data_IF_505588632850
#
_entry.id   IF_505588632850
#
_cell.length_a   1.000
_cell.length_b   1.000
_cell.length_c   1.000
_cell.angle_alpha   90.00
_cell.angle_beta   90.00
_cell.angle_gamma   90.00
#
_symmetry.space_group_name_H-M   'P 1'
#
loop_
_entity.id
_entity.type
_entity.pdbx_description
1 polymer ?
#
# COMPACT_ATOMS: atom_id res chain seq x y z
N UNK A 1 29.14 26.26 -5.50
CA UNK A 1 29.18 25.52 -3.84
C UNK A 1 28.27 25.59 -3.33
N UNK A 2 27.87 26.93 -2.87
CA UNK A 2 26.66 26.80 -1.88
C UNK A 2 25.53 26.38 -2.52
N UNK A 3 24.55 26.07 -3.43
CA UNK A 3 23.86 25.08 -4.11
C UNK A 3 23.89 23.77 -4.28
N UNK A 4 25.28 23.59 -4.18
CA UNK A 4 25.83 21.64 -4.07
C UNK A 4 25.25 21.46 -2.57
N UNK A 5 26.10 22.36 -1.78
CA UNK A 5 26.01 22.29 -0.22
C UNK A 5 24.75 22.11 0.05
N UNK A 6 24.02 22.83 -0.29
CA UNK A 6 22.55 22.59 0.12
C UNK A 6 21.77 21.08 -0.18
N UNK A 7 22.46 20.57 -1.88
CA UNK A 7 21.94 19.29 -1.91
C UNK A 7 22.69 18.05 -1.15
N UNK A 8 23.64 18.23 -0.69
CA UNK A 8 23.93 17.49 0.07
C UNK A 8 23.28 17.43 1.51
N UNK A 9 22.98 18.83 1.69
CA UNK A 9 22.09 18.65 3.00
C UNK A 9 21.16 18.22 3.27
N UNK A 10 19.85 18.06 2.21
CA UNK A 10 18.50 17.71 1.69
C UNK A 10 18.91 16.30 1.18
N UNK A 11 20.25 15.79 1.02
CA UNK A 11 20.18 14.42 0.30
C UNK A 11 20.07 13.35 1.73
N UNK A 12 21.45 14.13 2.87
CA UNK A 12 21.84 13.31 3.81
C UNK A 12 19.94 13.34 5.08
N UNK A 13 19.52 14.27 4.75
CA UNK A 13 18.31 14.34 5.20
C UNK A 13 17.41 13.35 5.02
N UNK A 14 16.85 13.15 3.53
CA UNK A 14 16.09 12.13 2.71
C UNK A 14 16.90 10.75 3.45
N UNK A 15 17.86 10.71 3.64
CA UNK A 15 18.97 9.15 3.87
C UNK A 15 18.56 8.79 5.61
N UNK A 16 18.47 9.66 6.23
CA UNK A 16 18.06 10.10 7.64
C UNK A 16 16.82 9.41 8.31
N UNK A 17 15.55 9.99 7.01
CA UNK A 17 14.60 9.74 7.29
C UNK A 17 14.14 8.39 6.58
N UNK A 18 15.05 7.76 5.47
CA UNK A 18 15.19 6.58 4.92
C UNK A 18 15.47 5.36 6.09
N UNK A 19 16.39 5.97 6.83
CA UNK A 19 16.95 4.35 7.22
C UNK A 19 16.28 4.75 8.80
N UNK A 20 14.95 5.29 9.03
CA UNK A 20 14.06 5.29 9.94
C UNK A 20 14.64 6.16 11.36
N UNK A 21 15.36 7.13 11.57
CA UNK A 21 15.80 7.86 12.35
C UNK A 21 14.98 8.78 13.10
N UNK A 22 14.15 8.16 13.74
CA UNK A 22 13.20 9.08 14.08
C UNK A 22 13.72 10.17 15.63
N UNK A 23 14.56 9.73 15.90
CA UNK A 23 14.64 10.67 17.28
C UNK A 23 15.34 11.86 16.99
N UNK A 24 14.52 13.25 16.50
CA UNK A 24 14.45 14.56 16.52
C UNK A 24 15.92 15.42 17.28
N UNK A 25 16.52 14.84 18.21
CA UNK A 25 17.79 15.06 18.80
C UNK A 25 18.70 14.59 17.99
N UNK A 26 18.80 13.16 17.26
CA UNK A 26 19.65 12.86 16.66
C UNK A 26 19.81 13.41 15.40
N UNK A 27 18.84 13.76 14.35
CA UNK A 27 18.87 14.01 13.35
C UNK A 27 19.70 15.35 13.35
N UNK A 28 20.25 16.10 14.68
CA UNK A 28 20.82 17.25 14.05
C UNK A 28 22.49 16.98 14.63
N UNK A 29 22.73 16.52 14.76
CA UNK A 29 24.69 16.00 15.09
C UNK A 29 25.33 14.76 14.35
N UNK A 30 25.85 15.19 13.53
CA UNK A 30 26.46 14.53 12.33
C UNK A 30 27.07 14.29 10.94
N UNK A 31 27.97 14.75 10.44
CA UNK A 31 28.14 14.51 8.88
C UNK A 31 28.10 13.11 8.78
N UNK A 32 26.85 12.74 7.38
CA UNK A 32 27.42 11.87 6.65
C UNK A 32 28.51 11.30 5.86
N UNK A 33 29.39 10.75 6.14
CA UNK A 33 30.47 10.12 5.33
C UNK A 33 30.35 9.01 4.51
N UNK A 34 30.21 9.39 3.23
CA UNK A 34 30.30 8.12 2.37
C UNK A 34 31.30 7.73 2.60
N UNK A 35 31.72 6.78 2.61
CA UNK A 35 32.40 5.54 2.39
C UNK A 35 33.21 4.79 1.76
N UNK A 36 32.17 4.91 0.57
CA UNK A 36 32.21 3.65 -0.85
C UNK A 36 31.31 4.98 -1.82
N UNK A 37 31.85 5.01 -3.05
CA UNK A 37 31.36 5.55 -4.18
C UNK A 37 30.88 3.85 -5.13
N UNK A 38 29.99 4.38 -5.39
CA UNK A 38 29.27 3.22 -6.43
C UNK A 38 30.24 2.94 -7.09
N UNK A 39 30.87 1.19 -6.95
CA UNK A 39 31.89 0.90 -7.96
C UNK A 39 30.99 0.11 -9.28
N UNK A 40 30.18 0.09 -9.55
CA UNK A 40 29.41 -0.59 -10.92
C UNK A 40 27.84 0.32 -11.07
N UNK A 41 27.57 0.87 -12.36
CA UNK A 41 26.79 1.00 -12.38
C UNK A 41 26.15 -0.25 -13.53
N UNK A 42 25.09 -1.00 -12.48
CA UNK A 42 24.20 -2.14 -13.25
C UNK A 42 23.52 -1.51 -14.23
N UNK A 43 23.62 -2.35 -15.12
CA UNK A 43 22.67 -2.00 -16.63
C UNK A 43 21.22 -2.25 -16.07
N UNK A 44 20.62 -1.17 -16.47
CA UNK A 44 19.64 -0.96 -16.37
C UNK A 44 18.51 -2.06 -17.21
N UNK A 45 18.01 -2.64 -16.12
CA UNK A 45 16.72 -3.82 -16.81
C UNK A 45 16.01 -3.17 -17.92
N UNK A 46 15.39 -4.23 -18.37
CA UNK A 46 14.59 -3.75 -19.58
C UNK A 46 13.14 -2.89 -19.35
N UNK A 47 12.83 -2.10 -19.98
CA UNK A 47 11.63 -1.43 -19.46
C UNK A 47 9.97 -2.09 -19.56
N UNK A 48 10.20 -2.88 -19.95
CA UNK A 48 9.06 -4.26 -19.89
C UNK A 48 8.88 -5.07 -18.77
N UNK A 49 10.32 -5.15 -18.04
CA UNK A 49 10.98 -5.85 -16.58
C UNK A 49 9.93 -5.40 -15.50
N UNK A 50 10.82 -3.93 -15.74
CA UNK A 50 10.30 -2.82 -14.45
C UNK A 50 8.87 -2.49 -14.43
N UNK A 51 8.33 -2.39 -15.43
CA UNK A 51 6.61 -2.33 -15.19
C UNK A 51 5.99 -3.24 -15.07
N UNK A 52 6.19 -4.53 -15.45
CA UNK A 52 5.81 -5.92 -15.15
C UNK A 52 5.86 -6.23 -13.53
N UNK A 53 7.05 -5.95 -13.08
CA UNK A 53 7.47 -6.53 -11.71
C UNK A 53 7.01 -5.36 -10.89
N UNK A 54 6.60 -4.31 -11.01
CA UNK A 54 6.13 -3.01 -10.25
C UNK A 54 4.64 -3.00 -10.17
N UNK A 55 4.03 -3.32 -11.18
CA UNK A 55 2.49 -4.04 -11.09
C UNK A 55 2.21 -4.89 -10.36
N UNK A 56 2.88 -5.98 -10.58
CA UNK A 56 2.83 -7.33 -9.74
C UNK A 56 3.44 -7.52 -8.59
N UNK A 57 4.28 -6.42 -7.71
CA UNK A 57 4.76 -6.53 -6.29
C UNK A 57 3.77 -5.34 -5.57
N UNK A 58 3.50 -4.30 -6.41
CA UNK A 58 2.60 -3.12 -6.01
C UNK A 58 1.43 -3.67 -4.81
N UNK A 59 2.05 -2.65 -3.37
CA UNK A 59 0.96 -2.79 -2.25
C UNK A 59 -0.02 -2.27 -2.62
N UNK A 60 -0.18 -1.42 -3.35
CA UNK A 60 -1.55 -0.84 -3.40
C UNK A 60 -2.31 -1.86 -4.47
N UNK A 61 -1.95 -1.91 -5.14
CA UNK A 61 -2.54 -3.39 -5.94
C UNK A 61 -3.49 -4.08 -5.58
N UNK A 62 -2.41 -4.81 -4.39
CA UNK A 62 -3.11 -6.03 -3.50
C UNK A 62 -4.19 -5.48 -2.49
N UNK A 63 -4.31 -4.35 -2.09
CA UNK A 63 -5.10 -3.99 -1.16
C UNK A 63 -5.97 -3.75 -1.79
N UNK A 64 -6.10 -2.85 -2.98
CA UNK A 64 -7.44 -2.92 -3.57
C UNK A 64 -7.88 -4.25 -4.58
N UNK A 65 -7.56 -5.21 -4.68
CA UNK A 65 -7.49 -6.89 -5.02
C UNK A 65 -8.38 -7.14 -3.63
N UNK A 66 -7.59 -7.28 -2.55
CA UNK A 66 -8.79 -7.53 -0.95
C UNK A 66 -10.28 -6.83 -0.68
N UNK A 67 -9.80 -5.38 -1.37
CA UNK A 67 -10.81 -4.57 -1.38
C UNK A 67 -12.54 -5.09 -2.24
N UNK A 68 -11.63 -5.56 -3.42
CA UNK A 68 -12.84 -5.91 -4.04
C UNK A 68 -13.37 -7.35 -3.87
N UNK A 69 -12.71 -8.04 -2.88
CA UNK A 69 -13.36 -9.29 -2.66
C UNK A 69 -14.26 -8.85 -1.37
N UNK A 70 -14.02 -8.08 -1.13
CA UNK A 70 -14.76 -7.39 0.65
C UNK A 70 -16.22 -6.78 -0.24
N UNK A 71 -16.19 -6.30 -1.51
CA UNK A 71 -17.08 -5.97 -1.96
C UNK A 71 -17.85 -6.99 -2.76
N UNK A 72 -17.15 -7.86 -3.07
CA UNK A 72 -18.35 -8.99 -3.51
C UNK A 72 -18.63 -10.02 -2.37
N UNK A 73 -17.93 -9.84 -1.31
CA UNK A 73 -18.75 -10.42 0.48
C UNK A 73 -20.21 -9.88 0.13
N UNK A 74 -19.76 -8.38 0.22
CA UNK A 74 -20.95 -7.40 0.17
C UNK A 74 -22.05 -7.86 -0.81
N UNK A 75 -21.73 -8.15 -2.18
CA UNK A 75 -22.93 -7.90 -2.87
C UNK A 75 -23.26 -9.87 -2.49
N UNK A 76 -22.67 -10.54 -2.27
CA UNK A 76 -23.57 -11.69 -1.46
C UNK A 76 -24.77 -11.87 -0.46
N UNK A 77 -24.06 -10.81 0.50
CA UNK A 77 -24.71 -10.44 1.44
C UNK A 77 -26.16 -9.80 1.12
N UNK A 78 -25.63 -8.91 0.05
CA UNK A 78 -26.89 -7.63 -0.31
C UNK A 78 -27.30 -8.71 -1.13
N UNK A 79 -27.41 -9.80 -1.97
CA UNK A 79 -28.70 -10.87 -2.67
C UNK A 79 -29.13 -11.42 -2.04
N UNK A 80 -28.14 -11.93 -0.70
CA UNK A 80 -29.47 -12.96 0.33
C UNK A 80 -30.74 -12.33 0.83
N UNK A 81 -30.16 -10.64 1.46
CA UNK A 81 -31.27 -9.86 1.98
C UNK A 81 -32.34 -9.50 0.47
N UNK A 82 -32.42 -10.00 -0.59
CA UNK A 82 -33.53 -10.37 -1.03
C UNK A 82 -34.39 -11.64 -1.69
N UNK A 83 -33.64 -12.84 -0.40
CA UNK A 83 -34.72 -13.93 -0.19
C UNK A 83 -35.40 -13.16 1.24
N UNK A 84 -36.26 -14.40 1.52
CA UNK A 84 -37.24 -14.99 2.65
C UNK A 84 -36.45 -15.37 4.08
N UNK A 85 -36.27 -14.78 5.08
CA UNK A 85 -35.49 -15.08 6.20
C UNK A 85 -36.41 -16.11 6.74
N UNK A 86 -35.73 -17.41 7.37
CA UNK A 86 -36.53 -18.05 8.08
C UNK A 86 -35.40 -18.52 9.06
N UNK A 87 -36.56 -18.12 10.28
CA UNK A 87 -35.49 -18.33 11.72
C UNK A 87 -36.45 -19.16 12.38
N UNK A 88 -35.48 -20.07 13.10
CA UNK A 88 -36.35 -21.56 13.83
C UNK A 88 -35.31 -20.98 15.49
N UNK A 89 -36.50 -20.67 16.46
CA UNK A 89 -35.72 -20.47 17.64
C UNK A 89 -36.46 -22.00 18.03
N UNK A 90 -35.82 -22.15 18.95
CA UNK A 90 -36.19 -23.49 20.30
C UNK A 90 -35.46 -23.14 21.24
N UNK A 91 -36.17 -23.09 22.18
CA UNK A 91 -35.47 -22.91 23.78
C UNK A 91 -36.18 -24.08 24.42
N UNK A 92 -35.26 -24.59 25.60
CA UNK A 92 -35.45 -25.72 27.08
C UNK A 92 -35.78 -24.08 28.20
N UNK A 93 -36.59 -24.27 28.81
CA UNK A 93 -36.47 -24.03 29.89
C UNK A 93 -36.66 -24.58 31.31
N UNK A 94 -35.49 -24.43 32.01
CA UNK A 94 -35.93 -25.50 33.39
C UNK A 94 -36.30 -24.15 34.67
N UNK A 95 -37.28 -24.94 35.11
CA UNK A 95 -38.24 -24.35 36.14
C UNK A 95 -37.78 -24.67 37.45
N UNK A 96 -37.63 -24.26 38.83
CA UNK A 96 -37.35 -24.51 39.60
C UNK A 96 -38.45 -24.03 40.83
N UNK A 97 -39.61 -24.57 41.78
CA UNK A 97 -40.39 -23.58 42.22
C UNK A 97 -40.22 -24.42 43.59
N UNK A 98 -39.92 -23.33 44.49
CA UNK A 98 -40.39 -23.48 46.26
C UNK A 98 -39.85 -22.30 46.86
N UNK A 99 -40.74 -22.43 47.93
CA UNK A 99 -40.40 -21.34 48.73
C UNK A 99 -39.11 -21.14 49.17
N UNK A 100 -37.86 -21.91 49.12
CA UNK A 100 -36.69 -21.85 50.10
C UNK A 100 -35.81 -21.79 48.09
N UNK A 101 -34.89 -20.55 48.26
CA UNK A 101 -34.24 -20.48 46.56
C UNK A 101 -33.40 -21.32 46.60
N UNK A 102 -32.41 -22.20 47.60
CA UNK A 102 -31.77 -23.14 47.59
C UNK A 102 -32.40 -24.95 47.25
N UNK A 103 -33.51 -25.05 47.31
CA UNK A 103 -34.67 -25.88 46.82
C UNK A 103 -34.99 -25.17 45.83
N UNK A 104 -35.45 -24.60 45.38
CA UNK A 104 -36.02 -24.02 43.84
C UNK A 104 -34.79 -24.23 43.00
N UNK A 105 -33.56 -23.98 42.87
CA UNK A 105 -32.50 -24.01 42.84
C UNK A 105 -32.04 -25.44 42.06
N UNK A 106 -31.97 -26.03 43.32
CA UNK A 106 -31.65 -28.01 43.40
C UNK A 106 -32.47 -28.36 42.54
N UNK A 107 -34.24 -27.44 42.73
CA UNK A 107 -35.86 -28.56 41.29
C UNK A 107 -35.41 -28.26 39.97
N UNK A 108 -34.49 -26.56 40.22
CA UNK A 108 -34.36 -26.47 38.60
C UNK A 108 -33.09 -27.08 37.72
N UNK A 109 -32.31 -27.39 38.60
CA UNK A 109 -31.10 -28.02 38.14
C UNK A 109 -31.83 -29.60 37.96
N UNK A 110 -32.06 -30.27 38.38
CA UNK A 110 -32.91 -31.64 38.71
C UNK A 110 -33.84 -31.60 37.49
N UNK A 111 -33.94 -30.80 36.98
CA UNK A 111 -35.17 -30.69 35.96
C UNK A 111 -36.47 -31.02 36.34
N UNK A 112 -37.04 -31.14 37.56
CA UNK A 112 -37.99 -31.07 38.31
C UNK A 112 -39.38 -30.90 37.73
N UNK A 113 -39.06 -29.22 36.63
CA UNK A 113 -39.81 -28.62 35.69
C UNK A 113 -39.40 -28.28 34.62
N UNK A 114 -39.64 -28.79 33.42
CA UNK A 114 -39.48 -27.82 32.21
C UNK A 114 -40.42 -27.56 31.15
N UNK A 115 -40.08 -26.30 30.59
CA UNK A 115 -40.82 -26.04 29.84
C UNK A 115 -39.99 -25.71 27.96
N UNK A 116 -40.80 -26.32 27.54
CA UNK A 116 -39.85 -26.14 26.08
C UNK A 116 -40.68 -25.07 25.12
N UNK A 117 -40.00 -24.54 24.03
CA UNK A 117 -40.73 -23.39 23.28
C UNK A 117 -39.79 -24.13 21.91
N UNK A 118 -41.06 -24.18 20.94
CA UNK A 118 -40.43 -23.85 19.18
C UNK A 118 -41.05 -22.38 18.36
N UNK A 119 -40.59 -22.20 17.91
CA UNK A 119 -41.18 -21.32 16.83
C UNK A 119 -40.32 -21.18 15.07
N UNK A 120 -41.29 -21.25 14.69
CA UNK A 120 -41.07 -20.55 13.25
C UNK A 120 -41.18 -18.94 12.60
N UNK A 121 -40.05 -18.59 12.57
CA UNK A 121 -40.64 -17.24 11.78
C UNK A 121 -40.45 -16.91 10.60
N UNK A 122 -41.16 -16.70 9.81
CA UNK A 122 -40.69 -16.16 8.39
C UNK A 122 -41.16 -14.40 8.70
N UNK A 123 -39.58 -14.08 7.99
CA UNK A 123 -39.85 -12.73 7.84
C UNK A 123 -39.71 -12.14 6.42
N UNK A 124 -40.29 -11.89 5.77
CA UNK A 124 -40.62 -11.19 4.67
C UNK A 124 -40.93 -9.73 4.28
N UNK A 125 -39.59 -9.15 3.56
CA UNK A 125 -39.93 -7.29 2.83
C UNK A 125 -41.16 -7.45 2.01
N UNK A 126 -41.75 -6.71 2.35
CA UNK A 126 -42.96 -6.91 1.03
C UNK A 126 -42.20 -5.83 0.12
N UNK A 127 -42.44 -6.58 -0.93
CA UNK A 127 -41.94 -5.68 -2.36
C UNK A 127 -40.47 -5.96 -2.95
N UNK A 128 -39.72 -6.33 -1.47
CA UNK A 128 -38.14 -6.57 -2.01
C UNK A 128 -37.67 -5.00 -2.34
N UNK A 129 -38.12 -4.04 -2.97
CA UNK A 129 -37.65 -2.64 -3.48
C UNK A 129 -36.39 -2.33 -2.41
N UNK A 130 -36.23 -1.87 -1.55
CA UNK A 130 -34.89 -1.79 -0.92
C UNK A 130 -33.79 -2.29 -0.73
N UNK A 131 -34.31 -4.36 -0.62
CA UNK A 131 -33.21 -5.36 -0.93
C UNK A 131 -32.82 -4.99 -2.42
N UNK A 132 -33.41 -5.14 -3.76
CA UNK A 132 -33.04 -5.21 -4.81
C UNK A 132 -32.31 -3.64 -5.15
N UNK A 133 -32.92 -2.87 -4.35
CA UNK A 133 -31.82 -1.52 -4.62
C UNK A 133 -30.57 -1.64 -3.88
N UNK A 134 -30.27 -2.30 -2.60
CA UNK A 134 -29.35 -2.60 -2.19
C UNK A 134 -28.31 -3.60 -3.25
N UNK A 135 -28.81 -4.93 -3.51
CA UNK A 135 -28.43 -5.64 -4.27
C UNK A 135 -27.77 -4.86 -5.71
N UNK A 136 -28.14 -3.85 -6.00
CA UNK A 136 -27.93 -3.35 -7.11
C UNK A 136 -26.93 -2.20 -7.15
N UNK A 137 -26.79 -1.83 -5.93
CA UNK A 137 -25.61 -0.98 -5.34
C UNK A 137 -24.67 -1.34 -5.28
N UNK A 138 -24.80 -2.45 -4.35
CA UNK A 138 -23.40 -3.51 -4.36
C UNK A 138 -22.87 -4.31 -5.74
N UNK A 139 -23.86 -4.90 -6.42
CA UNK A 139 -23.37 -4.65 -7.35
C UNK A 139 -22.19 -4.01 -8.08
N UNK A 140 -22.48 -2.65 -8.61
CA UNK A 140 -21.98 -1.21 -8.78
C UNK A 140 -20.78 -1.24 -8.03
N UNK A 141 -20.86 -1.20 -6.77
CA UNK A 141 -19.74 -1.52 -5.55
C UNK A 141 -18.10 -2.22 -6.32
N UNK A 142 -18.77 -3.54 -6.65
CA UNK A 142 -17.82 -4.23 -7.34
C UNK A 142 -16.97 -3.89 -8.18
N UNK A 143 -18.07 -3.34 -9.46
CA UNK A 143 -17.59 -2.45 -10.86
C UNK A 143 -16.98 -1.80 -10.45
N UNK A 144 -16.83 -0.29 -9.51
CA UNK A 144 -16.52 0.67 -9.11
C UNK A 144 -14.79 0.53 -8.43
N UNK A 145 -14.80 -0.61 -7.80
CA UNK A 145 -13.55 -1.00 -7.10
C UNK A 145 -12.51 -1.50 -8.65
N UNK A 146 -13.13 -2.84 -8.89
CA UNK A 146 -12.21 -3.33 -10.35
C UNK A 146 -12.23 -2.29 -11.19
N UNK A 147 -12.53 -1.08 -11.55
CA UNK A 147 -11.91 -0.09 -12.93
C UNK A 147 -11.09 0.70 -11.61
N UNK A 148 -11.37 1.01 -10.27
CA UNK A 148 -9.35 1.71 -9.21
C UNK A 148 -8.82 0.53 -9.40
N UNK A 149 -9.42 -0.76 -9.15
CA UNK A 149 -7.48 -1.29 -9.34
C UNK A 149 -6.82 -0.98 -10.89
N UNK A 150 -7.52 -1.31 -11.93
CA UNK A 150 -7.17 -1.00 -13.63
C UNK A 150 -6.49 0.64 -13.29
N UNK A 151 -7.11 1.51 -12.75
CA UNK A 151 -6.48 2.72 -12.61
C UNK A 151 -4.99 2.73 -12.12
N UNK A 152 -5.22 2.29 -10.68
CA UNK A 152 -3.86 2.33 -10.26
C UNK A 152 -2.60 1.58 -10.82
N UNK A 153 -3.41 -0.06 -11.44
CA UNK A 153 -2.04 -0.78 -12.23
C UNK A 153 -1.49 0.34 -13.67
N UNK A 154 -2.55 1.32 -14.15
CA UNK A 154 -2.10 2.09 -15.49
C UNK A 154 -1.02 3.22 -14.51
N UNK A 155 -1.35 3.71 -13.35
CA UNK A 155 -0.46 4.85 -12.44
C UNK A 155 0.39 4.40 -12.30
N UNK A 156 0.80 3.10 -11.45
CA UNK A 156 1.95 2.28 -11.06
C UNK A 156 2.96 1.89 -12.54
N UNK A 157 2.67 1.72 -13.67
CA UNK A 157 2.96 1.17 -15.10
C UNK A 157 3.48 2.56 -15.35
N UNK A 158 2.77 3.32 -15.30
CA UNK A 158 3.26 4.93 -16.34
C UNK A 158 4.53 5.31 -15.27
N UNK A 159 4.05 5.58 -13.73
CA UNK A 159 4.91 6.24 -12.66
C UNK A 159 6.49 5.03 -13.42
N UNK A 160 6.47 3.76 -13.32
CA UNK A 160 7.49 3.41 -13.43
C UNK A 160 8.62 3.11 -14.77
N UNK A 161 7.55 3.33 -15.99
CA UNK A 161 8.00 4.18 -17.06
C UNK A 161 8.72 5.57 -16.89
N UNK A 162 8.42 6.19 -16.01
CA UNK A 162 8.61 7.78 -15.97
C UNK A 162 10.37 7.90 -15.49
N UNK A 163 10.07 6.66 -14.14
CA UNK A 163 11.18 6.62 -13.50
C UNK A 163 12.56 5.54 -14.10
N UNK A 164 11.94 5.55 -15.02
CA UNK A 164 13.33 4.43 -16.22
C UNK A 164 13.94 5.13 -16.63
N UNK A 165 12.85 5.65 -17.66
CA UNK A 165 13.39 7.49 -18.51
C UNK A 165 14.81 8.00 -17.19
N UNK A 166 13.77 8.70 -16.23
CA UNK A 166 14.74 9.38 -15.48
C UNK A 166 15.48 9.01 -15.37
N UNK A 167 16.00 7.47 -15.02
CA UNK A 167 17.21 6.28 -14.59
C UNK A 167 18.43 6.88 -15.88
N UNK A 168 17.69 6.17 -16.96
CA UNK A 168 18.09 5.99 -18.16
C UNK A 168 18.79 7.52 -18.58
N UNK A 169 18.03 8.19 -18.62
CA UNK A 169 18.57 9.61 -19.06
C UNK A 169 20.18 10.52 -17.63
N UNK A 170 19.83 10.00 -16.78
CA UNK A 170 20.97 10.17 -15.84
C UNK A 170 22.13 9.15 -15.89
N UNK A 171 22.13 8.07 -16.44
CA UNK A 171 23.12 7.24 -16.71
C UNK A 171 24.27 7.97 -17.78
N UNK A 172 23.35 8.32 -19.02
CA UNK A 172 24.00 8.92 -20.22
C UNK A 172 24.02 10.29 -20.30
N UNK A 173 24.01 11.00 -18.87
CA UNK A 173 24.61 12.15 -18.00
C UNK A 173 25.39 11.80 -17.86
N UNK A 174 26.03 10.97 -16.75
CA UNK A 174 26.98 10.65 -15.88
C UNK A 174 28.39 10.46 -17.19
N UNK A 175 27.83 9.46 -18.62
CA UNK A 175 28.96 9.29 -19.20
C UNK A 175 28.99 10.80 -20.16
N UNK A 176 28.19 11.72 -20.36
CA UNK A 176 28.71 12.41 -20.90
C UNK A 176 29.46 13.42 -20.11
N UNK A 177 29.12 13.21 -18.84
CA UNK A 177 29.73 14.26 -17.77
C UNK A 177 31.50 13.88 -17.33
N UNK A 178 31.63 12.39 -17.59
CA UNK A 178 33.21 11.64 -17.28
C UNK A 178 33.76 12.30 -18.46
N UNK A 179 32.99 12.34 -19.76
CA UNK A 179 33.73 12.81 -20.84
C UNK A 179 34.42 13.84 -20.74
N UNK A 180 33.07 14.89 -20.36
CA UNK A 180 33.69 16.44 -20.23
C UNK A 180 34.83 16.81 -19.24
N UNK A 181 34.71 15.62 -18.23
CA UNK A 181 35.88 16.21 -17.05
C UNK A 181 37.12 15.63 -17.54
N UNK A 182 37.71 14.45 -18.62
CA UNK A 182 38.42 14.20 -19.19
C UNK A 182 38.86 15.08 -19.88
N UNK A 183 37.90 15.92 -20.85
CA UNK A 183 38.22 16.81 -21.92
C UNK A 183 38.90 17.85 -21.29
N UNK A 184 38.65 17.90 -19.98
CA UNK A 184 38.26 19.81 -19.34
C UNK A 184 39.87 19.59 -18.84
N UNK A 185 40.30 18.54 -18.42
CA UNK A 185 41.71 18.19 -17.31
C UNK A 185 42.42 18.43 -18.77
N UNK A 186 42.58 17.37 -19.82
CA UNK A 186 43.75 17.54 -20.91
C UNK A 186 43.48 18.96 -21.30
N UNK A 187 42.81 19.93 -21.85
CA UNK A 187 42.88 21.19 -21.95
C UNK A 187 43.14 21.91 -20.85
N UNK A 188 43.25 21.92 -19.43
CA UNK A 188 43.88 22.38 -18.04
C UNK A 188 45.24 21.88 -18.00
N UNK A 189 45.85 20.87 -18.81
CA UNK A 189 47.27 20.58 -18.83
C UNK A 189 47.73 21.42 -19.95
N UNK A 190 46.96 21.30 -21.18
CA UNK A 190 47.75 22.11 -22.42
C UNK A 190 47.69 23.55 -21.67
N UNK A 191 47.07 23.97 -21.57
CA UNK A 191 47.05 25.55 -21.13
C UNK A 191 48.32 25.75 -19.94
N UNK A 192 47.97 25.06 -18.89
CA UNK A 192 49.37 25.07 -17.87
C UNK A 192 50.88 24.98 -18.59
N UNK A 193 50.90 24.21 -19.71
CA UNK A 193 51.71 24.00 -20.41
C UNK A 193 52.06 25.00 -20.96
N UNK A 194 51.19 25.61 -21.92
CA UNK A 194 51.21 27.35 -22.39
C UNK A 194 52.22 28.63 -21.75
N UNK A 195 51.70 28.28 -20.74
CA UNK A 195 51.48 29.08 -19.73
C UNK A 195 53.35 28.91 -19.16
N UNK A 196 53.36 28.36 -18.93
CA UNK A 196 54.87 27.47 -18.38
C UNK A 196 56.10 28.04 -19.73
N UNK A 197 55.38 27.98 -20.74
CA UNK A 197 56.50 28.09 -21.66
C UNK A 197 56.32 29.54 -22.09
N UNK A 198 55.54 30.39 -21.74
CA UNK A 198 55.45 31.89 -21.85
C UNK A 198 54.63 32.37 -23.11
N UNK A 199 54.04 31.48 -23.54
CA UNK A 199 53.31 31.77 -24.90
C UNK A 199 51.72 32.02 -24.83
N UNK A 200 51.39 32.71 -23.08
CA UNK A 200 50.26 33.28 -22.91
C UNK A 200 50.25 34.79 -22.04
N UNK A 201 50.25 35.27 -22.94
CA UNK A 201 49.86 36.91 -22.40
C UNK A 201 49.05 37.41 -21.14
N UNK A 202 49.29 37.43 -20.12
CA UNK A 202 48.37 37.99 -19.04
C UNK A 202 46.68 38.61 -19.68
#
# INVERSE_FOLDING_TARGET
IIQADRAIEDAQDVLRHAMGQTNFMEMTSGEILVMSLPDSMEPLRSIGDVVKDTVLTDVDAKVQEHRIEVERINRILAQDETRPNLDLTTGVTYLGRDQDGKTAYRGAYNADGYDWSFGLEVRMPWGFRDARARARKAKRAVESATLQLYNIKQEKALAARKAWRSASAGFKRIEVTRASVLLNEEAFEQERARYGSGLVPY
#
